data_IF_202866715755
#
_entry.id   IF_202866715755
#
_cell.length_a   1.000
_cell.length_b   1.000
_cell.length_c   1.000
_cell.angle_alpha   90.00
_cell.angle_beta   90.00
_cell.angle_gamma   90.00
#
_symmetry.space_group_name_H-M   'P 1'
#
loop_
_entity.id
_entity.type
_entity.pdbx_description
1 polymer ?
#
# COMPACT_ATOMS: atom_id res chain seq x y z
N UNK A 1 -53.64 -86.29 -15.67
CA UNK A 1 -53.56 -86.43 -16.57
C UNK A 1 -52.10 -86.14 -17.01
N UNK A 2 -51.49 -87.10 -17.29
CA UNK A 2 -50.20 -87.49 -17.65
C UNK A 2 -48.87 -86.50 -17.40
N UNK A 3 -47.24 -86.60 -17.36
CA UNK A 3 -46.77 -88.12 -17.19
C UNK A 3 -45.53 -87.43 -16.84
N UNK A 4 -44.46 -88.33 -15.99
CA UNK A 4 -42.96 -88.40 -16.32
C UNK A 4 -42.02 -87.69 -17.10
N UNK A 5 -40.92 -87.14 -16.30
CA UNK A 5 -39.71 -87.21 -16.53
C UNK A 5 -38.20 -87.27 -15.59
N UNK A 6 -37.72 -87.99 -15.70
CA UNK A 6 -36.35 -87.54 -14.98
C UNK A 6 -35.33 -87.09 -14.17
N UNK A 7 -34.75 -88.21 -13.05
CA UNK A 7 -33.13 -88.00 -12.15
C UNK A 7 -32.62 -87.02 -12.37
N UNK A 8 -32.19 -86.52 -11.37
CA UNK A 8 -30.54 -85.90 -11.45
C UNK A 8 -30.39 -85.93 -10.01
N UNK A 9 -29.11 -86.67 -9.13
CA UNK A 9 -28.82 -86.80 -7.92
C UNK A 9 -27.87 -85.26 -7.51
N UNK A 10 -27.58 -84.58 -6.30
CA UNK A 10 -27.19 -83.65 -5.34
C UNK A 10 -25.56 -83.18 -5.90
N UNK A 11 -25.39 -81.95 -5.75
CA UNK A 11 -23.84 -81.34 -5.57
C UNK A 11 -23.54 -81.38 -4.22
N UNK A 12 -22.45 -81.63 -3.51
CA UNK A 12 -22.08 -81.26 -1.94
C UNK A 12 -21.69 -79.95 -2.33
N UNK A 13 -22.15 -78.89 -1.03
CA UNK A 13 -21.30 -77.53 -1.21
C UNK A 13 -20.18 -77.52 -0.58
N UNK A 14 -19.89 -76.76 -0.84
CA UNK A 14 -18.37 -75.92 -0.62
C UNK A 14 -18.05 -74.76 -0.31
N UNK A 15 -17.22 -74.36 0.70
CA UNK A 15 -18.04 -72.62 0.78
C UNK A 15 -16.76 -72.02 0.32
N UNK A 16 -17.44 -70.94 -0.33
CA UNK A 16 -16.58 -69.99 -0.72
C UNK A 16 -16.44 -68.77 -0.14
N UNK A 17 -15.51 -68.24 0.24
CA UNK A 17 -15.26 -66.76 1.01
C UNK A 17 -15.57 -65.71 -0.36
N UNK A 18 -16.23 -64.76 -0.38
CA UNK A 18 -15.89 -63.72 -1.37
C UNK A 18 -15.08 -62.40 -1.12
N UNK A 19 -14.31 -61.76 -1.66
CA UNK A 19 -13.51 -60.65 -1.81
C UNK A 19 -13.95 -59.15 -1.47
N UNK A 20 -15.00 -59.44 -1.34
CA UNK A 20 -16.12 -57.99 -1.21
C UNK A 20 -16.37 -57.24 -0.16
N UNK A 21 -15.59 -57.57 0.74
CA UNK A 21 -15.88 -57.16 2.64
C UNK A 21 -14.48 -56.02 2.42
N UNK A 22 -13.43 -56.08 1.81
CA UNK A 22 -12.05 -55.80 1.76
C UNK A 22 -12.66 -53.87 1.20
N UNK A 23 -12.83 -53.67 0.15
CA UNK A 23 -13.10 -53.44 -0.76
C UNK A 23 -14.05 -51.81 -0.21
N UNK A 24 -15.12 -52.32 0.23
CA UNK A 24 -16.10 -51.21 1.20
C UNK A 24 -15.46 -50.72 2.41
N UNK A 25 -14.77 -51.37 3.03
CA UNK A 25 -14.26 -50.96 4.14
C UNK A 25 -13.24 -49.75 3.85
N UNK A 26 -12.34 -50.06 2.69
CA UNK A 26 -11.24 -49.01 1.97
C UNK A 26 -12.20 -47.53 1.42
N UNK A 27 -12.76 -47.79 0.63
CA UNK A 27 -13.82 -47.05 -0.25
C UNK A 27 -14.51 -45.58 1.07
N UNK A 28 -14.97 -46.67 2.28
CA UNK A 28 -15.69 -45.35 3.61
C UNK A 28 -14.52 -44.86 3.72
N UNK A 29 -14.02 -45.15 4.00
CA UNK A 29 -12.41 -44.51 4.67
C UNK A 29 -11.30 -43.44 4.04
N UNK A 30 -11.50 -43.71 2.44
CA UNK A 30 -11.19 -42.91 1.67
C UNK A 30 -12.00 -41.77 1.71
N UNK A 31 -13.09 -41.85 1.60
CA UNK A 31 -14.22 -41.00 1.68
C UNK A 31 -14.65 -39.69 2.72
N UNK A 32 -14.23 -40.76 4.17
CA UNK A 32 -14.24 -39.89 5.35
C UNK A 32 -12.75 -38.94 5.35
N UNK A 33 -11.43 -39.45 4.70
CA UNK A 33 -10.04 -38.47 4.83
C UNK A 33 -10.57 -37.43 3.82
N UNK A 34 -10.90 -37.12 2.53
CA UNK A 34 -11.23 -36.22 1.91
C UNK A 34 -12.09 -35.52 2.25
N UNK A 35 -13.26 -35.98 2.84
CA UNK A 35 -14.07 -35.01 3.17
C UNK A 35 -13.67 -34.19 4.42
N UNK A 36 -12.53 -34.85 5.18
CA UNK A 36 -11.89 -33.75 6.37
C UNK A 36 -10.81 -32.99 5.98
N UNK A 37 -10.13 -33.06 4.70
CA UNK A 37 -8.96 -32.31 4.10
C UNK A 37 -9.88 -31.03 3.08
N UNK A 38 -10.80 -31.40 2.87
CA UNK A 38 -11.89 -29.92 2.39
C UNK A 38 -12.49 -29.62 3.55
N UNK A 39 -12.92 -30.18 4.90
CA UNK A 39 -13.18 -28.97 5.65
C UNK A 39 -11.99 -28.09 6.44
N UNK A 40 -10.89 -29.06 6.34
CA UNK A 40 -9.80 -28.43 7.37
C UNK A 40 -8.79 -27.64 6.00
N UNK A 41 -9.49 -27.85 5.07
CA UNK A 41 -8.79 -26.53 3.41
C UNK A 41 -9.47 -25.76 3.61
N UNK A 42 -11.08 -25.85 3.67
CA UNK A 42 -11.90 -24.21 3.90
C UNK A 42 -11.71 -23.56 4.73
N UNK A 43 -11.30 -24.64 6.42
CA UNK A 43 -11.18 -23.78 7.45
C UNK A 43 -10.05 -23.16 7.48
N UNK A 44 -8.93 -23.51 6.70
CA UNK A 44 -7.73 -23.09 6.88
C UNK A 44 -7.69 -21.96 6.07
N UNK A 45 -8.56 -21.89 4.88
CA UNK A 45 -8.99 -20.71 3.89
C UNK A 45 -9.53 -19.81 4.65
N UNK A 46 -10.63 -19.53 5.44
CA UNK A 46 -11.30 -18.68 6.17
C UNK A 46 -10.91 -18.09 7.10
N UNK A 47 -9.50 -19.04 7.71
CA UNK A 47 -8.65 -18.68 8.88
C UNK A 47 -7.65 -17.65 8.35
N UNK A 48 -7.23 -18.11 7.02
CA UNK A 48 -6.01 -17.16 6.25
C UNK A 48 -6.87 -15.85 5.89
N UNK A 49 -8.05 -15.67 6.06
CA UNK A 49 -9.15 -14.71 5.66
C UNK A 49 -9.20 -13.49 7.11
N UNK A 50 -8.71 -14.33 7.81
CA UNK A 50 -8.53 -13.19 9.20
C UNK A 50 -7.10 -12.54 9.32
N UNK A 51 -6.53 -12.60 7.80
CA UNK A 51 -4.99 -11.81 7.90
C UNK A 51 -6.28 -10.31 8.49
N UNK A 52 -5.28 -9.85 9.65
CA UNK A 52 -6.21 -8.21 9.86
C UNK A 52 -6.44 -7.21 8.76
N UNK A 53 -7.23 -6.78 7.86
CA UNK A 53 -8.19 -6.69 6.69
C UNK A 53 -7.79 -5.51 7.37
N UNK A 54 -6.76 -4.70 7.63
CA UNK A 54 -6.77 -3.39 7.96
C UNK A 54 -7.59 -2.45 7.51
N UNK A 55 -9.24 -1.70 7.79
CA UNK A 55 -9.58 -1.25 6.71
C UNK A 55 -8.94 -0.07 6.28
N UNK A 56 -9.04 -0.29 5.06
CA UNK A 56 -8.46 1.16 4.16
C UNK A 56 -9.57 2.37 3.73
N UNK A 57 -9.80 2.90 4.45
CA UNK A 57 -10.74 4.09 4.20
C UNK A 57 -10.78 5.29 4.44
N UNK A 58 -11.14 6.22 3.88
CA UNK A 58 -11.30 7.58 3.77
C UNK A 58 -10.79 8.03 4.97
N UNK A 59 -9.88 9.63 5.25
CA UNK A 59 -9.00 10.02 6.21
C UNK A 59 -10.06 10.85 7.52
N UNK A 60 -9.75 10.05 8.52
CA UNK A 60 -10.71 10.35 8.87
C UNK A 60 -10.94 11.85 10.01
N UNK A 61 -12.34 12.59 10.19
CA UNK A 61 -11.92 14.10 10.64
C UNK A 61 -10.74 14.16 11.89
N UNK A 62 -10.63 13.69 12.50
CA UNK A 62 -9.38 13.20 13.53
C UNK A 62 -8.20 13.16 12.85
N UNK A 63 -7.61 13.03 11.45
CA UNK A 63 -6.23 13.25 10.88
C UNK A 63 -6.40 14.64 10.14
N UNK A 64 -5.57 15.27 10.23
CA UNK A 64 -5.22 16.76 9.80
C UNK A 64 -3.79 17.16 9.73
N UNK A 65 -3.46 18.05 8.93
CA UNK A 65 -2.05 18.38 8.62
C UNK A 65 -1.18 18.26 10.12
N UNK A 66 -1.47 19.10 10.85
CA UNK A 66 -0.78 18.79 11.95
C UNK A 66 -1.05 17.34 12.73
N UNK A 67 -1.73 16.63 12.40
CA UNK A 67 -1.10 15.28 13.02
C UNK A 67 -1.96 14.09 11.67
N UNK A 68 -0.87 13.97 10.97
CA UNK A 68 -0.93 13.01 10.43
C UNK A 68 -0.36 11.23 10.63
N UNK A 69 -0.09 11.67 12.06
CA UNK A 69 0.39 10.32 12.61
C UNK A 69 -0.38 8.81 11.77
N UNK A 70 0.07 7.90 12.03
CA UNK A 70 0.00 6.79 11.45
C UNK A 70 -0.05 6.42 9.91
N UNK A 71 -0.88 4.82 9.64
CA UNK A 71 -0.69 4.23 8.38
C UNK A 71 -1.23 4.44 7.04
N UNK A 72 -0.29 4.87 6.14
CA UNK A 72 -1.36 5.66 4.94
C UNK A 72 -1.18 4.41 3.58
N UNK A 73 -2.15 3.90 3.09
CA UNK A 73 -1.77 3.18 1.62
C UNK A 73 -2.38 4.03 0.75
N UNK A 74 -1.14 3.77 -0.05
CA UNK A 74 -1.52 4.63 -1.55
C UNK A 74 -2.47 4.34 -2.15
N UNK A 75 -3.73 4.52 -2.91
CA UNK A 75 -5.04 4.03 -3.68
C UNK A 75 -4.61 5.06 -4.94
N UNK A 76 -3.87 3.42 -5.71
CA UNK A 76 -3.55 3.55 -7.11
C UNK A 76 -4.38 3.80 -8.17
N UNK A 77 -5.80 3.83 -7.84
CA UNK A 77 -7.17 3.63 -8.77
C UNK A 77 -7.21 5.08 -8.78
N UNK A 78 -7.52 6.39 -7.78
CA UNK A 78 -7.28 7.53 -7.57
C UNK A 78 -6.21 8.47 -7.85
N UNK A 79 -5.39 7.72 -7.91
CA UNK A 79 -4.20 8.69 -8.02
C UNK A 79 -3.64 8.77 -9.35
N UNK A 80 -2.94 9.61 -10.15
CA UNK A 80 -2.35 9.72 -10.80
C UNK A 80 -0.96 8.49 -11.27
N UNK A 81 -1.08 8.56 -12.69
CA UNK A 81 0.64 7.39 -12.54
C UNK A 81 1.77 7.93 -12.72
N UNK A 82 2.57 7.52 -11.68
CA UNK A 82 3.90 7.66 -11.71
C UNK A 82 5.06 7.92 -12.33
N UNK A 83 4.48 7.06 -13.59
CA UNK A 83 5.27 7.12 -14.93
C UNK A 83 6.20 8.30 -15.06
N UNK A 84 5.54 9.31 -15.62
CA UNK A 84 6.13 10.58 -16.37
C UNK A 84 7.26 10.92 -15.24
N UNK A 85 6.77 11.78 -14.12
CA UNK A 85 7.75 11.79 -13.00
C UNK A 85 8.57 11.16 -12.53
N UNK A 86 8.43 9.92 -12.40
CA UNK A 86 9.52 8.46 -12.26
C UNK A 86 10.84 8.47 -13.51
N UNK A 87 10.10 8.52 -14.28
CA UNK A 87 10.78 8.58 -15.73
C UNK A 87 11.86 10.26 -16.41
N UNK A 88 11.29 11.13 -15.61
CA UNK A 88 11.52 12.73 -16.10
C UNK A 88 13.11 12.29 -14.93
N UNK A 89 13.19 12.02 -13.45
CA UNK A 89 13.72 12.03 -12.41
C UNK A 89 14.78 10.95 -12.93
N UNK A 90 14.77 10.03 -14.07
CA UNK A 90 15.56 8.87 -14.30
C UNK A 90 15.59 8.25 -13.38
N UNK A 91 14.72 7.50 -12.95
CA UNK A 91 14.19 6.15 -12.52
C UNK A 91 14.15 5.05 -13.88
N UNK A 92 15.44 4.11 -13.39
CA UNK A 92 15.00 3.29 -14.92
C UNK A 92 13.42 1.89 -15.03
N UNK A 93 13.44 1.67 -16.09
CA UNK A 93 12.28 1.28 -16.47
C UNK A 93 11.58 0.25 -15.76
N UNK A 94 12.70 -0.63 -15.59
CA UNK A 94 12.10 -2.12 -14.90
C UNK A 94 11.75 -1.37 -13.07
N UNK A 95 12.48 -0.93 -12.68
CA UNK A 95 11.95 -0.04 -11.26
C UNK A 95 11.20 0.75 -11.48
N UNK A 96 10.35 1.71 -12.36
CA UNK A 96 9.38 2.16 -12.59
C UNK A 96 8.16 1.31 -13.04
N UNK A 97 8.67 0.26 -13.68
CA UNK A 97 7.48 -1.18 -13.55
C UNK A 97 7.47 -1.41 -12.17
N UNK A 98 8.37 -2.09 -11.65
CA UNK A 98 8.07 -2.84 -10.07
C UNK A 98 7.57 -1.61 -8.97
N UNK A 99 7.67 -0.33 -9.38
CA UNK A 99 6.77 0.35 -8.45
C UNK A 99 5.12 0.82 -8.96
N UNK A 100 4.56 0.65 -10.24
CA UNK A 100 3.62 0.29 -10.67
C UNK A 100 2.78 -0.39 -10.23
N UNK A 101 3.45 -1.66 -9.74
CA UNK A 101 2.92 -3.16 -9.73
C UNK A 101 2.62 -2.95 -8.05
N UNK A 102 3.59 -2.61 -7.26
CA UNK A 102 3.85 -2.76 -5.56
C UNK A 102 2.64 -1.67 -4.79
N UNK A 103 2.31 -2.39 -4.15
CA UNK A 103 1.44 -1.42 -3.36
C UNK A 103 2.67 -0.58 -2.55
N UNK A 104 2.34 0.41 -2.12
CA UNK A 104 2.84 1.25 -1.23
C UNK A 104 2.30 2.16 -0.08
N UNK A 105 2.70 1.95 0.75
CA UNK A 105 2.69 2.19 2.68
C UNK A 105 3.14 3.13 2.86
N UNK A 106 2.76 4.24 3.74
CA UNK A 106 3.75 4.89 4.42
C UNK A 106 3.05 4.80 6.31
N UNK A 107 4.46 4.69 6.87
CA UNK A 107 4.11 5.17 8.33
C UNK A 107 4.98 6.07 8.63
N UNK A 108 4.02 6.94 9.16
CA UNK A 108 4.00 8.39 9.29
C UNK A 108 3.95 8.92 11.25
N UNK A 109 5.32 9.22 11.59
CA UNK A 109 5.69 10.21 13.01
C UNK A 109 5.48 11.47 12.95
N UNK A 110 4.77 12.13 13.57
CA UNK A 110 4.46 13.69 13.61
C UNK A 110 4.62 13.94 15.08
N UNK A 111 5.89 14.71 15.38
CA UNK A 111 6.16 15.19 16.61
C UNK A 111 6.67 16.81 16.39
N UNK A 112 6.90 17.47 18.12
CA UNK A 112 7.44 18.62 17.89
C UNK A 112 9.16 18.46 18.46
N UNK A 113 9.85 19.05 18.20
CA UNK A 113 10.89 18.74 18.57
C UNK A 113 12.20 20.08 18.71
N UNK A 114 13.18 19.52 18.63
CA UNK A 114 14.57 21.09 18.31
C UNK A 114 14.92 20.84 16.66
N UNK A 115 15.00 21.74 15.96
CA UNK A 115 15.45 22.19 14.84
C UNK A 115 16.52 20.65 14.62
N UNK A 116 16.90 20.09 13.39
CA UNK A 116 17.98 19.29 13.20
C UNK A 116 19.33 20.10 12.41
N UNK A 117 20.55 19.45 13.03
CA UNK A 117 21.60 20.27 11.93
C UNK A 117 21.28 20.21 10.61
N UNK A 118 21.59 21.27 9.62
CA UNK A 118 22.10 22.56 9.81
C UNK A 118 21.58 23.58 11.09
N UNK A 119 20.57 23.76 11.26
CA UNK A 119 19.90 24.80 11.79
C UNK A 119 19.91 24.61 13.31
N UNK A 120 20.43 25.29 13.59
CA UNK A 120 20.66 25.62 15.28
C UNK A 120 19.65 26.73 16.42
N UNK A 121 19.01 26.97 15.53
CA UNK A 121 17.90 27.90 16.17
C UNK A 121 17.05 26.62 17.57
N UNK A 122 16.86 27.59 18.55
CA UNK A 122 16.26 26.99 20.06
C UNK A 122 14.77 26.72 19.67
N UNK A 123 14.12 27.19 19.11
CA UNK A 123 13.08 27.30 18.34
C UNK A 123 12.26 25.75 18.09
N UNK A 124 11.36 24.96 19.04
CA UNK A 124 10.74 23.87 18.31
C UNK A 124 9.82 24.00 17.45
N UNK A 125 10.25 23.14 16.00
CA UNK A 125 9.61 22.84 14.73
C UNK A 125 9.10 21.70 14.78
N UNK A 126 7.79 21.47 13.57
CA UNK A 126 7.79 20.37 13.42
C UNK A 126 8.17 19.27 12.75
N UNK A 127 8.42 18.19 13.07
CA UNK A 127 9.03 16.70 12.84
C UNK A 127 8.30 16.24 12.16
N UNK A 128 8.18 15.57 10.94
CA UNK A 128 7.93 14.34 9.85
C UNK A 128 8.27 13.02 9.42
N UNK A 129 8.69 12.01 10.32
CA UNK A 129 9.47 11.15 9.78
C UNK A 129 8.43 9.93 8.93
N UNK A 130 8.57 9.66 7.86
CA UNK A 130 8.04 8.65 7.10
C UNK A 130 8.67 7.87 6.71
N UNK A 131 8.30 6.25 7.12
CA UNK A 131 8.64 5.32 6.25
C UNK A 131 8.23 4.91 5.61
N UNK A 132 8.78 4.68 4.22
CA UNK A 132 7.99 4.19 2.80
C UNK A 132 8.25 2.66 2.81
N UNK A 133 7.38 1.83 2.61
CA UNK A 133 7.41 0.53 2.17
C UNK A 133 6.56 0.52 0.95
N UNK A 134 7.36 -0.63 -0.14
CA UNK A 134 7.15 -0.86 -1.27
C UNK A 134 6.98 -2.53 -1.48
N UNK A 135 5.81 -2.84 -1.70
CA UNK A 135 6.12 -4.29 -1.73
C UNK A 135 6.73 -4.58 -2.83
N UNK A 136 7.98 -5.91 -2.38
CA UNK A 136 8.89 -6.70 -3.33
C UNK A 136 10.11 -5.28 -3.89
N UNK A 137 9.93 -4.02 -2.98
CA UNK A 137 11.41 -3.39 -3.10
C UNK A 137 11.63 -2.65 -1.79
N UNK A 138 12.81 -2.26 -1.74
CA UNK A 138 13.70 -1.54 -0.79
C UNK A 138 12.97 -0.35 0.02
N UNK A 139 12.58 -0.63 1.06
CA UNK A 139 12.05 0.54 1.71
C UNK A 139 12.71 2.14 1.72
N UNK A 140 12.08 3.26 1.93
CA UNK A 140 12.97 4.61 2.10
C UNK A 140 12.14 5.29 3.28
N UNK A 141 13.58 5.97 3.75
CA UNK A 141 12.97 6.78 5.09
C UNK A 141 13.06 8.20 4.99
N UNK A 142 12.24 9.20 5.02
CA UNK A 142 11.70 10.08 4.76
C UNK A 142 12.07 11.23 6.04
N UNK A 143 13.18 11.89 7.06
CA UNK A 143 12.90 12.54 8.09
C UNK A 143 12.97 14.18 7.97
N UNK A 144 12.09 14.60 8.11
CA UNK A 144 11.15 15.87 7.35
C UNK A 144 11.53 17.04 9.25
N UNK A 145 12.26 17.71 8.61
CA UNK A 145 12.28 19.17 10.03
C UNK A 145 11.79 20.38 8.78
N UNK A 146 10.97 20.45 9.69
CA UNK A 146 9.66 21.95 9.36
C UNK A 146 10.58 23.24 9.78
N UNK A 147 11.71 23.65 9.52
CA UNK A 147 12.74 24.70 9.74
C UNK A 147 12.51 25.72 7.78
N UNK A 148 12.76 25.06 6.56
CA UNK A 148 13.00 25.14 5.96
C UNK A 148 14.46 25.28 5.37
N UNK A 149 15.34 24.83 6.20
CA UNK A 149 16.57 24.27 6.13
C UNK A 149 16.82 23.37 4.72
N UNK A 150 17.93 22.99 3.80
CA UNK A 150 18.15 22.96 2.81
C UNK A 150 18.99 21.24 3.88
N UNK A 151 18.80 19.89 3.25
CA UNK A 151 19.48 18.80 4.14
C UNK A 151 19.55 17.87 3.41
N UNK A 152 20.76 17.03 3.12
CA UNK A 152 20.84 15.69 2.53
C UNK A 152 20.72 14.67 2.52
N UNK A 153 19.64 14.32 1.81
CA UNK A 153 19.03 12.77 1.82
C UNK A 153 19.53 11.65 0.85
N UNK A 154 20.23 10.64 1.13
CA UNK A 154 20.53 9.64 0.03
C UNK A 154 19.65 8.43 0.22
N UNK A 155 18.65 8.33 -0.87
CA UNK A 155 18.64 6.62 -0.88
C UNK A 155 18.51 5.82 -2.32
N UNK A 156 18.19 5.14 -2.47
CA UNK A 156 18.46 3.88 -3.42
C UNK A 156 17.89 4.18 -5.10
N UNK A 157 16.30 4.92 -4.74
CA UNK A 157 15.83 5.42 -6.00
C UNK A 157 15.89 6.45 -6.65
N UNK A 158 16.59 8.15 -5.85
CA UNK A 158 16.30 8.97 -6.17
C UNK A 158 18.27 9.30 -6.28
N UNK A 159 18.80 8.40 -5.46
CA UNK A 159 20.44 8.57 -4.96
C UNK A 159 20.56 10.21 -4.28
N UNK A 160 21.23 10.97 -4.08
CA UNK A 160 21.65 12.12 -3.15
C UNK A 160 20.27 13.01 -3.34
N UNK A 161 19.49 13.54 -2.63
CA UNK A 161 18.60 14.87 -3.20
C UNK A 161 18.74 15.90 -1.50
N UNK A 162 18.57 16.76 -1.90
CA UNK A 162 18.77 18.25 -0.71
C UNK A 162 17.23 18.47 -1.12
N UNK A 163 16.46 18.09 0.26
CA UNK A 163 15.76 18.40 0.85
C UNK A 163 14.87 19.51 1.60
N UNK A 164 13.89 20.05 1.53
CA UNK A 164 13.64 20.99 2.81
C UNK A 164 12.31 21.37 3.30
N UNK A 165 11.82 21.10 4.02
CA UNK A 165 10.15 21.20 4.28
C UNK A 165 9.74 22.39 5.30
N UNK A 166 8.42 22.88 4.92
CA UNK A 166 8.25 24.39 5.25
C UNK A 166 6.46 23.89 5.69
N UNK A 167 5.69 24.98 6.60
CA UNK A 167 4.91 25.52 6.33
C UNK A 167 4.34 26.46 5.10
N UNK A 168 3.02 26.42 4.38
CA UNK A 168 2.91 27.24 3.23
C UNK A 168 1.57 27.46 3.06
N UNK A 169 1.30 28.95 2.73
CA UNK A 169 -0.44 29.41 2.48
C UNK A 169 -0.43 29.23 1.61
N UNK A 170 -1.60 28.79 0.42
CA UNK A 170 -1.50 28.53 -0.80
C UNK A 170 -1.49 30.25 -1.77
N UNK A 171 -1.18 30.99 -1.11
CA UNK A 171 -1.10 32.29 -1.71
C UNK A 171 -0.23 32.66 -2.36
N UNK A 172 1.00 32.07 -1.35
CA UNK A 172 2.74 31.99 -1.43
C UNK A 172 2.85 30.78 -2.24
N UNK A 173 2.19 29.92 -2.88
CA UNK A 173 2.21 28.35 -3.78
C UNK A 173 1.91 29.09 -5.22
N UNK A 174 2.78 29.28 -6.21
CA UNK A 174 2.98 29.95 -7.53
C UNK A 174 2.40 29.07 -8.64
N UNK A 175 2.81 27.60 -8.63
CA UNK A 175 1.78 26.48 -9.47
C UNK A 175 0.65 26.36 -9.36
N UNK A 176 0.45 26.48 -10.66
CA UNK A 176 -1.35 26.38 -10.69
C UNK A 176 -2.11 24.78 -9.94
N UNK A 177 -1.21 23.70 -10.34
CA UNK A 177 -1.48 22.44 -10.40
C UNK A 177 -1.02 22.24 -8.43
N UNK A 178 -0.30 22.43 -7.75
CA UNK A 178 -0.10 22.73 -6.28
C UNK A 178 -0.97 23.27 -5.32
N UNK A 179 -1.69 24.48 -5.81
CA UNK A 179 -2.37 24.75 -5.27
C UNK A 179 -4.12 24.68 -5.10
N UNK A 180 -4.55 23.62 -6.39
CA UNK A 180 -5.66 23.16 -6.15
C UNK A 180 -6.45 22.31 -5.91
N UNK A 181 -7.76 22.36 -5.74
CA UNK A 181 -8.47 21.32 -4.95
C UNK A 181 -8.49 20.89 -3.63
N UNK A 182 -7.90 21.65 -2.75
CA UNK A 182 -7.65 21.99 -1.36
C UNK A 182 -9.02 22.03 -0.13
N UNK A 183 -9.06 21.13 0.52
CA UNK A 183 -9.69 21.31 1.62
C UNK A 183 -8.90 22.08 2.89
N UNK A 184 -9.90 22.93 2.76
CA UNK A 184 -9.61 24.70 4.30
C UNK A 184 -9.18 23.36 5.30
N UNK A 185 -8.62 23.25 6.53
CA UNK A 185 -8.53 23.29 7.41
C UNK A 185 -8.19 24.34 8.52
N UNK A 186 -9.59 24.67 9.56
CA UNK A 186 -9.25 25.71 10.76
C UNK A 186 -9.33 27.42 10.05
N UNK A 187 -8.96 28.35 10.68
CA UNK A 187 -8.76 29.57 10.61
C UNK A 187 -7.37 29.95 9.97
N UNK A 188 -6.20 28.98 9.35
CA UNK A 188 -6.05 29.82 8.13
C UNK A 188 -4.68 28.45 7.29
N UNK A 189 -5.07 27.88 6.59
CA UNK A 189 -4.67 27.13 5.57
C UNK A 189 -3.17 27.10 5.66
N UNK A 190 -2.78 26.09 7.00
CA UNK A 190 -1.36 25.50 6.87
C UNK A 190 -1.24 24.51 6.01
N UNK A 191 -0.92 24.57 4.72
CA UNK A 191 -0.51 23.06 3.63
C UNK A 191 1.23 22.99 4.26
N UNK A 192 1.60 21.70 3.39
CA UNK A 192 3.22 21.28 3.86
C UNK A 192 3.50 21.62 2.71
N UNK A 193 4.60 22.04 2.44
CA UNK A 193 5.08 22.08 1.19
C UNK A 193 6.88 21.27 1.31
N UNK A 194 6.86 20.86 0.48
CA UNK A 194 8.78 19.65 0.16
C UNK A 194 9.07 20.50 -1.26
N UNK A 195 10.07 20.57 -0.80
CA UNK A 195 10.97 21.08 -2.21
C UNK A 195 12.03 20.05 -2.20
N UNK A 196 12.35 19.01 -2.92
CA UNK A 196 13.71 18.37 -3.13
C UNK A 196 14.69 18.47 -4.45
N UNK A 197 15.40 18.23 -4.56
CA UNK A 197 16.35 18.90 -5.28
C UNK A 197 17.35 17.54 -5.73
N UNK A 198 17.83 16.93 -6.67
CA UNK A 198 18.78 16.15 -7.43
C UNK A 198 19.56 17.00 -8.35
N UNK A 199 20.88 17.75 -7.63
CA UNK A 199 22.11 18.41 -8.06
C UNK A 199 22.44 17.68 -9.48
N UNK A 200 22.74 16.77 -9.00
CA UNK A 200 23.81 15.71 -10.16
C UNK A 200 22.74 15.16 -11.76
N UNK A 201 21.50 15.04 -11.04
CA UNK A 201 20.89 14.44 -11.98
C UNK A 201 19.72 15.73 -12.46
N UNK A 202 20.14 16.77 -11.97
CA UNK A 202 19.12 17.75 -12.73
C UNK A 202 18.11 18.33 -12.64
N UNK A 203 16.95 17.32 -11.76
CA UNK A 203 15.57 18.02 -11.70
C UNK A 203 15.35 18.38 -10.01
N UNK A 204 14.23 19.09 -10.25
CA UNK A 204 13.46 19.50 -9.00
C UNK A 204 12.31 19.09 -8.93
N UNK A 205 11.73 18.63 -7.53
CA UNK A 205 10.55 18.31 -7.34
C UNK A 205 9.97 19.35 -5.97
N UNK A 206 9.01 19.86 -6.43
CA UNK A 206 7.95 20.67 -5.49
C UNK A 206 6.84 19.97 -5.22
N UNK A 207 6.36 20.05 -3.81
CA UNK A 207 5.45 19.34 -3.31
C UNK A 207 4.34 20.20 -2.35
N UNK A 208 2.59 19.81 -2.81
CA UNK A 208 2.13 20.64 -1.22
C UNK A 208 1.11 19.14 -0.98
N UNK A 209 1.12 19.06 -0.02
CA UNK A 209 0.26 18.18 0.51
C UNK A 209 -1.09 18.52 1.70
N UNK A 210 -1.72 18.07 1.76
CA UNK A 210 -3.20 18.58 1.80
C UNK A 210 -4.55 17.55 1.98
N UNK A 211 -5.21 17.84 2.23
CA UNK A 211 -6.85 16.77 2.23
C UNK A 211 -7.92 17.44 1.04
N UNK A 212 -8.11 16.46 0.09
CA UNK A 212 -8.88 16.66 -0.96
C UNK A 212 -10.46 15.58 -0.87
N UNK A 213 -11.36 16.54 -1.23
CA UNK A 213 -12.63 15.39 -1.69
C UNK A 213 -11.98 14.82 -2.62
N UNK A 214 -12.52 13.92 -2.66
CA UNK A 214 -11.95 12.54 -3.84
C UNK A 214 -13.36 11.31 -4.32
N UNK A 215 -13.97 11.62 -5.12
CA UNK A 215 -15.38 10.71 -5.32
C UNK A 215 -16.34 10.78 -4.09
N UNK A 216 -16.40 11.95 -3.64
CA UNK A 216 -17.38 12.25 -2.18
C UNK A 216 -16.70 12.21 -0.91
N UNK A 217 -15.30 11.46 -0.99
CA UNK A 217 -14.46 11.15 0.26
C UNK A 217 -13.22 12.14 0.49
N UNK A 218 -13.34 12.59 2.00
CA UNK A 218 -12.12 13.43 2.15
C UNK A 218 -10.96 12.61 2.23
N UNK A 219 -9.86 12.27 1.54
CA UNK A 219 -8.71 11.77 1.30
C UNK A 219 -7.29 12.95 1.53
N UNK A 220 -6.36 11.79 1.99
CA UNK A 220 -5.26 12.59 2.28
C UNK A 220 -4.43 12.70 0.85
N UNK A 221 -3.70 13.94 0.03
CA UNK A 221 -3.23 13.71 -0.82
C UNK A 221 -1.96 14.71 -0.88
N UNK A 222 -1.11 14.37 -1.80
CA UNK A 222 0.20 15.14 -2.40
C UNK A 222 0.04 15.17 -3.97
N UNK A 223 -0.01 16.83 -4.05
CA UNK A 223 0.46 17.26 -5.30
C UNK A 223 2.00 17.56 -5.57
N UNK A 224 2.29 16.37 -6.79
CA UNK A 224 4.25 17.23 -6.95
C UNK A 224 4.15 17.53 -8.56
N UNK A 225 5.42 18.22 -8.19
CA UNK A 225 5.65 18.66 -10.02
C UNK A 225 6.97 18.61 -9.93
N UNK A 226 7.21 17.96 -11.03
CA UNK A 226 8.79 17.91 -10.90
C UNK A 226 8.98 18.40 -12.76
N UNK A 227 10.18 18.94 -12.23
CA UNK A 227 10.81 19.82 -13.19
C UNK A 227 12.25 19.61 -13.92
N UNK A 228 13.01 19.35 -15.07
CA UNK A 228 14.03 19.75 -15.52
C UNK A 228 14.25 20.13 -16.80
N UNK A 229 15.32 21.05 -16.81
CA UNK A 229 16.20 21.94 -17.83
C UNK A 229 13.94 22.58 -18.12
N UNK A 230 13.30 22.08 -19.41
CA UNK A 230 12.16 22.72 -19.99
C UNK A 230 11.14 21.51 -19.96
N UNK A 231 11.76 20.40 -19.24
CA UNK A 231 10.41 19.43 -19.22
C UNK A 231 9.89 19.35 -18.01
N UNK A 232 8.84 19.26 -17.66
CA UNK A 232 7.88 19.33 -16.83
C UNK A 232 7.04 18.00 -16.63
N UNK A 233 6.78 17.04 -15.64
CA UNK A 233 6.01 16.32 -15.08
C UNK A 233 5.18 16.65 -13.82
N UNK A 234 4.07 16.19 -13.68
CA UNK A 234 3.17 16.29 -12.28
C UNK A 234 2.03 15.27 -12.16
N UNK A 235 1.95 15.25 -10.64
CA UNK A 235 1.26 13.72 -10.19
C UNK A 235 0.21 13.99 -9.48
N UNK A 236 -0.62 13.55 -8.89
CA UNK A 236 -1.44 13.97 -7.83
C UNK A 236 -1.69 12.05 -7.05
N UNK A 237 -1.01 12.33 -5.94
CA UNK A 237 -0.97 11.17 -5.05
C UNK A 237 -1.99 10.79 -4.00
N UNK A 238 -2.72 9.94 -4.06
CA UNK A 238 -4.33 9.71 -3.03
C UNK A 238 -3.49 8.55 -1.98
N UNK A 239 -4.17 9.15 -0.70
CA UNK A 239 -3.70 7.87 0.58
C UNK A 239 -5.22 7.98 1.10
N UNK A 240 -4.82 6.62 1.54
CA UNK A 240 -6.06 6.11 2.58
C UNK A 240 -5.39 5.50 3.50
N UNK A 241 -6.36 6.03 4.92
CA UNK A 241 -5.83 5.90 5.67
C UNK A 241 -6.15 4.43 6.43
N UNK A 242 -5.20 4.17 7.17
CA UNK A 242 -5.12 2.02 7.47
C UNK A 242 -5.39 2.33 9.16
N UNK A 243 -7.08 1.79 9.69
CA UNK A 243 -7.17 1.97 10.48
C UNK A 243 -6.79 0.83 11.82
N UNK A 244 -5.83 0.97 12.57
CA UNK A 244 -5.36 0.35 13.62
C UNK A 244 -6.60 -0.66 14.02
#
# INVERSE_FOLDING_TARGET
MRTTCTLFGPPSFFVRRSPNSFLFSVFLTLTLSLLSCFFFSFLLFTKLSEASTTAIMAAPSSKTLKNLNGKWTMNKTLSDSSEPVLSLQGVGYLIRKGISLATITLEVEQYEGPPKPPNTAADVVTHIDIKQSASGLSSTQENRCFDNFPRDHTDWLFGTVTGRSRWVSLDEVTDEFLKKGWEIEGEGQNFITNIAENKEKGWVAEQVWGFQIVDGERRYCRHVVVTKGAERAQIRLVYDFNEE
#
